data_IF_579827519193
#
_entry.id   IF_579827519193
#
_cell.length_a   1.000
_cell.length_b   1.000
_cell.length_c   1.000
_cell.angle_alpha   90.00
_cell.angle_beta   90.00
_cell.angle_gamma   90.00
#
_symmetry.space_group_name_H-M   'P 1'
#
loop_
_entity.id
_entity.type
_entity.pdbx_description
1 polymer ?
#
# COMPACT_ATOMS: atom_id res chain seq x y z
N UNK A 1 13.17 -22.84 22.11
CA UNK A 1 12.41 -22.79 21.27
C UNK A 1 13.06 -21.49 20.36
N UNK A 2 12.97 -21.80 19.43
CA UNK A 2 13.34 -21.13 18.21
C UNK A 2 11.81 -20.23 17.88
N UNK A 3 11.86 -18.57 18.42
CA UNK A 3 11.18 -17.90 18.15
C UNK A 3 11.08 -17.69 16.42
N UNK A 4 9.85 -18.43 16.27
CA UNK A 4 9.78 -18.01 14.23
C UNK A 4 9.35 -16.98 14.22
N UNK A 5 10.40 -16.36 13.59
CA UNK A 5 10.72 -14.98 13.03
C UNK A 5 10.10 -14.91 11.71
N UNK A 6 8.98 -15.37 11.30
CA UNK A 6 8.44 -15.35 10.44
C UNK A 6 8.60 -13.92 10.03
N UNK A 7 9.50 -13.51 9.30
CA UNK A 7 9.60 -12.21 8.58
C UNK A 7 8.55 -13.03 7.25
N UNK A 8 7.49 -13.08 7.22
CA UNK A 8 6.20 -13.11 6.30
C UNK A 8 6.59 -11.97 5.57
N UNK A 9 7.32 -11.38 4.26
CA UNK A 9 7.08 -10.66 3.24
C UNK A 9 5.78 -9.98 3.69
N UNK A 10 5.71 -8.90 4.06
CA UNK A 10 3.97 -8.58 4.77
C UNK A 10 3.62 -7.28 3.53
N UNK A 11 2.87 -8.10 2.09
CA UNK A 11 2.02 -7.61 1.58
C UNK A 11 2.21 -6.04 2.08
N UNK A 12 2.04 -4.85 0.99
CA UNK A 12 1.44 -3.66 1.86
C UNK A 12 0.52 -2.87 0.49
N UNK A 13 -0.86 -2.92 0.81
CA UNK A 13 -1.57 -2.25 -0.34
C UNK A 13 -1.85 -1.03 -0.35
N UNK A 14 -1.13 -0.08 -1.02
CA UNK A 14 -1.09 1.73 -0.88
C UNK A 14 -2.48 1.88 -1.91
N UNK A 15 -3.53 2.20 -0.92
CA UNK A 15 -4.65 2.56 -1.70
C UNK A 15 -4.68 4.15 -1.92
N UNK A 16 -4.63 4.52 -3.50
CA UNK A 16 -5.62 5.81 -3.25
C UNK A 16 -6.39 5.92 -4.37
N UNK A 17 -7.05 7.38 -4.51
CA UNK A 17 -7.91 7.76 -5.46
C UNK A 17 -6.85 8.55 -6.18
N UNK A 18 -7.75 8.61 -7.68
CA UNK A 18 -7.19 10.15 -8.53
C UNK A 18 -8.67 10.82 -8.89
N UNK A 19 -9.10 11.23 -7.94
CA UNK A 19 -9.98 11.74 -7.56
C UNK A 19 -9.71 13.43 -8.60
N UNK A 20 -8.31 13.51 -8.59
CA UNK A 20 -8.32 15.22 -9.04
C UNK A 20 -6.96 14.80 -9.18
N UNK A 21 -6.18 16.40 -10.07
CA UNK A 21 -4.98 16.59 -10.52
C UNK A 21 -4.16 16.24 -9.39
N UNK A 22 -3.35 15.10 -9.18
CA UNK A 22 -2.59 14.46 -8.05
C UNK A 22 -1.39 15.51 -7.90
N UNK A 23 -2.00 15.96 -6.59
CA UNK A 23 -0.94 17.52 -5.98
C UNK A 23 0.61 16.30 -6.08
N UNK A 24 1.66 17.19 -6.52
CA UNK A 24 3.02 16.40 -6.94
C UNK A 24 3.50 16.36 -5.30
N UNK A 25 3.07 16.57 -4.51
CA UNK A 25 3.51 16.37 -3.50
C UNK A 25 2.58 15.13 -2.47
N UNK A 26 1.79 14.57 -3.20
CA UNK A 26 1.28 13.17 -3.29
C UNK A 26 1.85 12.60 -3.85
N UNK A 27 2.10 12.50 -4.43
CA UNK A 27 3.18 11.43 -5.40
C UNK A 27 4.62 11.20 -4.85
N UNK A 28 5.05 12.46 -4.54
CA UNK A 28 6.78 12.28 -3.75
C UNK A 28 6.30 11.71 -2.33
N UNK A 29 5.30 11.98 -1.68
CA UNK A 29 4.65 11.34 -0.51
C UNK A 29 4.90 9.78 -0.56
N UNK A 30 3.77 8.89 -1.91
CA UNK A 30 3.65 7.85 -2.28
C UNK A 30 5.11 7.23 -2.32
N UNK A 31 5.73 7.75 -3.37
CA UNK A 31 6.87 7.37 -3.48
C UNK A 31 8.03 6.95 -2.27
N UNK A 32 7.80 8.29 -1.15
CA UNK A 32 9.37 8.22 0.38
C UNK A 32 8.15 6.84 0.87
N UNK A 33 7.11 6.63 1.07
CA UNK A 33 6.59 5.46 1.62
C UNK A 33 6.54 4.27 0.79
N UNK A 34 6.38 4.42 -0.40
CA UNK A 34 6.92 3.03 -0.76
C UNK A 34 8.07 2.46 -0.14
N UNK A 35 9.23 3.23 -0.57
CA UNK A 35 10.74 3.17 -0.59
C UNK A 35 10.68 2.38 0.62
N UNK A 36 10.24 3.78 1.57
CA UNK A 36 10.57 3.17 3.20
C UNK A 36 9.90 1.61 3.83
N UNK A 37 8.81 1.30 3.08
CA UNK A 37 8.25 0.37 3.35
C UNK A 37 9.34 -0.74 2.53
N UNK A 38 9.27 -0.86 1.41
CA UNK A 38 10.22 -2.02 0.83
C UNK A 38 11.90 -2.12 1.41
N UNK A 39 12.07 -1.16 2.19
CA UNK A 39 13.27 -1.00 2.76
C UNK A 39 13.58 -1.64 4.08
N UNK A 40 11.90 -1.96 4.58
CA UNK A 40 11.68 -2.64 5.69
C UNK A 40 11.83 -3.69 5.35
N UNK A 41 11.40 -4.23 4.07
CA UNK A 41 10.86 -5.87 3.80
C UNK A 41 9.95 -5.89 3.28
N UNK A 42 8.86 -4.86 2.97
CA UNK A 42 7.46 -5.43 2.69
C UNK A 42 7.40 -5.13 1.16
N UNK A 43 6.73 -6.11 0.88
CA UNK A 43 6.14 -6.36 -0.96
C UNK A 43 5.28 -4.83 -0.75
N UNK A 44 4.61 -4.43 -1.94
CA UNK A 44 4.71 -2.69 -1.56
C UNK A 44 3.56 -3.17 -2.95
N UNK A 45 2.09 -2.51 -3.36
CA UNK A 45 1.48 -2.64 -4.74
C UNK A 45 0.45 -1.45 -4.48
N UNK A 46 0.62 -0.65 -5.43
CA UNK A 46 -0.19 0.88 -5.54
C UNK A 46 -1.74 0.16 -6.03
N UNK A 47 -2.55 0.20 -5.60
CA UNK A 47 -3.92 0.00 -6.04
C UNK A 47 -4.77 1.39 -6.36
N UNK A 48 -5.01 1.76 -7.35
CA UNK A 48 -6.45 2.99 -7.69
C UNK A 48 -8.01 2.50 -7.15
N UNK A 49 -7.80 2.93 -6.21
CA UNK A 49 -9.65 2.57 -5.67
C UNK A 49 -11.01 2.31 -6.74
N UNK A 50 -10.72 3.39 -7.85
CA UNK A 50 -11.40 3.88 -9.05
C UNK A 50 -11.19 2.70 -10.29
N UNK A 51 -10.19 2.14 -10.44
CA UNK A 51 -9.64 1.29 -11.39
C UNK A 51 -10.53 -0.29 -11.39
N UNK A 52 -9.76 -1.12 -9.76
CA UNK A 52 -10.90 -2.56 -10.05
C UNK A 52 -10.59 -2.36 -8.43
N UNK A 53 -12.38 -2.47 -7.49
CA UNK A 53 -12.45 -2.85 -6.57
C UNK A 53 -12.39 -4.22 -5.70
N UNK A 54 -12.45 -5.08 -7.03
CA UNK A 54 -12.72 -6.18 -7.00
C UNK A 54 -11.63 -6.77 -6.44
N UNK A 55 -10.01 -6.51 -6.93
CA UNK A 55 -9.07 -6.43 -7.07
C UNK A 55 -8.60 -6.59 -5.25
N UNK A 56 -9.10 -5.41 -5.24
CA UNK A 56 -8.78 -4.85 -3.67
C UNK A 56 -9.11 -5.78 -2.71
N UNK A 57 -10.48 -6.55 -2.71
CA UNK A 57 -11.04 -7.85 -1.96
C UNK A 57 -9.58 -8.71 -1.65
N UNK A 58 -9.44 -9.22 -3.28
CA UNK A 58 -8.75 -10.34 -3.44
C UNK A 58 -7.65 -10.37 -2.37
N UNK A 59 -6.75 -8.65 -2.44
CA UNK A 59 -5.81 -8.63 -1.67
C UNK A 59 -5.88 -8.90 -0.37
N UNK A 60 -6.84 -8.26 0.40
CA UNK A 60 -7.38 -8.10 1.60
C UNK A 60 -7.80 -9.81 1.90
N UNK A 61 -8.15 -10.48 1.20
CA UNK A 61 -8.80 -11.72 1.79
C UNK A 61 -7.27 -13.06 1.51
N UNK A 62 -6.00 -12.21 1.08
CA UNK A 62 -4.65 -12.96 0.96
C UNK A 62 -4.25 -12.66 1.96
N UNK A 63 -5.19 -11.53 3.27
CA UNK A 63 -4.11 -11.26 4.11
C UNK A 63 -3.17 -9.87 3.94
N UNK A 64 -3.06 -9.50 2.87
CA UNK A 64 -2.24 -8.17 2.75
C UNK A 64 -3.23 -6.85 3.45
N UNK A 65 -1.93 -6.33 4.38
CA UNK A 65 -2.43 -4.74 4.90
C UNK A 65 -2.91 -3.82 4.35
N UNK A 66 -3.84 -3.41 4.07
CA UNK A 66 -4.13 -2.34 3.46
C UNK A 66 -3.77 -0.10 3.98
N UNK A 67 -3.42 -0.08 3.55
CA UNK A 67 -2.68 1.83 3.85
C UNK A 67 -3.19 2.36 3.00
N UNK A 68 -4.56 3.42 3.41
CA UNK A 68 -5.49 4.26 2.66
C UNK A 68 -4.84 5.92 2.95
N UNK A 69 -4.70 6.31 1.78
CA UNK A 69 -3.43 7.62 1.39
C UNK A 69 -5.10 8.38 1.13
N UNK A 70 -5.44 9.49 2.47
CA UNK A 70 -6.13 10.80 1.66
C UNK A 70 -5.49 12.04 1.77
N UNK A 71 -5.97 12.63 1.44
CA UNK A 71 -5.19 13.67 0.85
C UNK A 71 -5.33 14.62 2.14
N UNK A 72 -4.74 15.01 2.68
CA UNK A 72 -4.50 16.13 4.01
C UNK A 72 -5.55 17.54 3.62
N UNK A 73 -6.64 17.57 4.36
CA UNK A 73 -7.36 18.32 4.42
C UNK A 73 -7.04 19.80 4.86
#
# INVERSE_FOLDING_TARGET
MTMDNKSLNKKVVLIYTRCEKTPASLTVYMDSLELALQTAGAEVERLDLNASPDILLDHLEAGALPVVIKKGS
#
